data_IF_402170410602
#
_entry.id   IF_402170410602
#
_cell.length_a   1.000
_cell.length_b   1.000
_cell.length_c   1.000
_cell.angle_alpha   90.00
_cell.angle_beta   90.00
_cell.angle_gamma   90.00
#
_symmetry.space_group_name_H-M   'P 1'
#
loop_
_entity.id
_entity.type
_entity.pdbx_description
1 polymer ?
#
# COMPACT_ATOMS: atom_id res chain seq x y z
N UNK A 1 -47.93 -67.31 63.08
CA UNK A 1 -47.29 -68.17 62.17
C UNK A 1 -47.39 -67.36 61.15
N UNK A 2 -45.95 -66.55 61.04
CA UNK A 2 -46.20 -66.11 59.50
C UNK A 2 -45.94 -67.17 58.61
N UNK A 3 -46.19 -67.16 57.57
CA UNK A 3 -46.11 -67.47 56.51
C UNK A 3 -46.19 -66.29 55.26
N UNK A 4 -45.05 -65.74 54.88
CA UNK A 4 -44.75 -64.90 53.65
C UNK A 4 -44.58 -66.57 52.29
N UNK A 5 -44.98 -66.02 51.06
CA UNK A 5 -44.53 -66.78 49.87
C UNK A 5 -44.21 -65.35 48.98
N UNK A 6 -43.02 -65.32 48.92
CA UNK A 6 -42.62 -64.63 48.07
C UNK A 6 -43.52 -65.20 46.34
N UNK A 7 -43.36 -64.13 45.37
CA UNK A 7 -43.79 -64.47 43.76
C UNK A 7 -42.48 -63.70 42.85
N UNK A 8 -41.54 -64.41 42.69
CA UNK A 8 -40.41 -63.96 42.18
C UNK A 8 -41.26 -63.73 40.37
N UNK A 9 -41.86 -62.34 39.90
CA UNK A 9 -42.47 -62.36 38.43
C UNK A 9 -41.29 -61.79 38.12
N UNK A 10 -40.50 -62.45 36.92
CA UNK A 10 -39.74 -61.52 36.12
C UNK A 10 -40.50 -61.16 35.09
N UNK A 11 -40.46 -59.82 34.06
CA UNK A 11 -40.34 -59.67 33.22
C UNK A 11 -39.81 -58.09 32.60
N UNK A 12 -39.00 -58.19 32.13
CA UNK A 12 -39.17 -57.32 31.07
C UNK A 12 -39.70 -55.99 30.43
N UNK A 13 -38.37 -55.10 29.92
CA UNK A 13 -39.05 -53.70 29.80
C UNK A 13 -38.96 -53.86 28.04
N UNK A 14 -40.30 -52.96 28.03
CA UNK A 14 -40.06 -51.87 26.76
C UNK A 14 -39.71 -50.85 27.23
N UNK A 15 -38.70 -49.69 26.28
CA UNK A 15 -37.89 -48.73 26.67
C UNK A 15 -38.94 -47.83 26.07
N UNK A 16 -39.35 -46.26 26.63
CA UNK A 16 -39.81 -44.92 26.41
C UNK A 16 -38.44 -43.99 26.18
N UNK A 17 -38.78 -43.03 25.52
CA UNK A 17 -37.45 -41.76 25.58
C UNK A 17 -38.54 -40.98 26.07
N UNK A 18 -37.61 -39.57 26.82
CA UNK A 18 -38.53 -38.79 27.69
C UNK A 18 -37.96 -37.54 27.47
N UNK A 19 -38.75 -36.11 27.82
CA UNK A 19 -38.03 -34.85 27.75
C UNK A 19 -38.16 -34.04 29.23
N UNK A 20 -37.37 -33.44 29.67
CA UNK A 20 -37.16 -32.46 30.78
C UNK A 20 -38.42 -31.23 30.54
N UNK A 21 -39.44 -30.45 31.59
CA UNK A 21 -39.69 -29.36 31.51
C UNK A 21 -39.54 -28.33 32.91
N UNK A 22 -38.84 -27.43 32.93
CA UNK A 22 -38.74 -26.76 34.88
C UNK A 22 -40.14 -26.05 35.02
N UNK A 23 -39.79 -25.43 36.52
CA UNK A 23 -41.19 -25.13 37.01
C UNK A 23 -41.03 -23.55 36.66
N UNK A 24 -42.61 -22.76 37.12
CA UNK A 24 -42.91 -22.04 36.44
C UNK A 24 -42.20 -20.78 37.24
N UNK A 25 -41.81 -21.07 38.55
CA UNK A 25 -40.95 -20.28 39.18
C UNK A 25 -39.47 -20.73 39.84
N UNK A 26 -38.62 -19.68 40.51
CA UNK A 26 -37.51 -19.86 40.95
C UNK A 26 -36.63 -20.03 39.66
N UNK A 27 -35.33 -20.40 40.41
CA UNK A 27 -33.71 -20.46 39.21
C UNK A 27 -33.96 -21.98 38.92
N UNK A 28 -33.73 -22.48 38.22
CA UNK A 28 -33.21 -23.19 37.31
C UNK A 28 -31.78 -23.83 38.26
N UNK A 29 -31.24 -25.11 38.64
CA UNK A 29 -29.53 -25.11 39.15
C UNK A 29 -29.59 -26.44 38.80
N UNK A 30 -28.37 -26.44 37.64
CA UNK A 30 -27.72 -27.58 37.91
C UNK A 30 -26.44 -27.98 38.24
N UNK A 31 -26.43 -28.90 39.45
CA UNK A 31 -24.99 -28.95 40.57
C UNK A 31 -25.13 -27.77 41.40
N UNK A 32 -26.13 -26.88 41.75
CA UNK A 32 -26.40 -25.96 42.71
C UNK A 32 -27.69 -26.30 43.40
N UNK A 33 -27.43 -25.94 44.99
CA UNK A 33 -28.93 -26.10 45.96
C UNK A 33 -29.23 -25.08 45.88
N UNK A 34 -28.60 -23.90 45.72
CA UNK A 34 -29.14 -22.48 45.83
C UNK A 34 -28.80 -22.08 44.47
N UNK A 35 -29.65 -21.66 43.20
CA UNK A 35 -29.25 -21.13 42.13
C UNK A 35 -29.77 -19.42 41.85
N UNK A 36 -29.11 -18.81 41.49
CA UNK A 36 -29.32 -17.14 41.04
C UNK A 36 -29.45 -16.44 40.03
N UNK A 37 -29.64 -17.42 38.94
CA UNK A 37 -30.41 -16.53 37.51
C UNK A 37 -31.06 -17.64 36.99
N UNK A 38 -31.79 -17.13 35.99
CA UNK A 38 -32.99 -18.04 35.49
C UNK A 38 -32.24 -19.59 35.33
N UNK A 39 -31.21 -19.63 34.59
CA UNK A 39 -30.56 -20.83 34.31
C UNK A 39 -29.14 -20.41 35.17
N UNK A 40 -29.02 -21.49 36.17
CA UNK A 40 -27.52 -21.33 37.23
C UNK A 40 -26.74 -22.92 36.64
N UNK A 41 -25.67 -23.16 35.91
CA UNK A 41 -25.02 -24.00 35.96
C UNK A 41 -23.75 -24.16 36.83
N UNK A 42 -23.51 -24.98 38.08
CA UNK A 42 -22.52 -25.03 39.05
C UNK A 42 -21.85 -26.17 39.29
N UNK A 43 -21.30 -26.66 38.19
CA UNK A 43 -19.83 -27.60 38.14
C UNK A 43 -18.23 -27.43 38.59
N UNK A 44 -17.88 -28.53 39.58
CA UNK A 44 -16.71 -28.50 39.57
C UNK A 44 -15.74 -28.71 38.14
N UNK A 45 -16.05 -28.73 36.50
CA UNK A 45 -15.55 -29.05 35.31
C UNK A 45 -15.52 -28.15 34.94
N UNK A 46 -14.35 -27.56 33.55
CA UNK A 46 -14.17 -26.69 33.37
C UNK A 46 -15.37 -26.29 31.80
N UNK A 47 -15.52 -27.58 31.13
CA UNK A 47 -16.37 -27.44 30.08
C UNK A 47 -18.36 -27.59 30.69
N UNK A 48 -18.25 -26.53 31.17
CA UNK A 48 -19.55 -25.94 31.88
C UNK A 48 -20.76 -25.80 31.00
N UNK A 49 -20.89 -25.02 29.76
CA UNK A 49 -22.13 -25.68 28.74
C UNK A 49 -20.90 -26.01 27.28
N UNK A 50 -21.09 -27.20 27.63
CA UNK A 50 -20.40 -28.11 26.01
C UNK A 50 -21.34 -27.77 25.37
N UNK A 51 -21.67 -27.03 24.10
CA UNK A 51 -22.81 -26.86 23.25
C UNK A 51 -21.78 -27.78 22.49
N UNK A 52 -22.70 -28.88 21.99
CA UNK A 52 -21.78 -30.38 21.28
C UNK A 52 -23.44 -30.64 20.35
N UNK A 53 -22.67 -30.44 18.79
CA UNK A 53 -23.54 -31.33 18.19
C UNK A 53 -23.82 -32.34 17.94
N UNK A 54 -24.83 -33.47 18.01
CA UNK A 54 -24.10 -34.92 17.83
C UNK A 54 -24.33 -35.40 16.13
N UNK A 55 -23.92 -34.13 15.56
CA UNK A 55 -24.19 -34.54 14.12
C UNK A 55 -23.15 -33.89 13.42
N UNK A 56 -22.39 -32.63 14.37
CA UNK A 56 -21.30 -31.99 14.45
C UNK A 56 -21.46 -30.78 13.15
N UNK A 57 -22.79 -29.36 13.37
CA UNK A 57 -23.83 -28.67 13.08
C UNK A 57 -23.31 -27.58 13.57
N UNK A 58 -24.58 -26.82 13.60
CA UNK A 58 -24.10 -25.13 14.19
C UNK A 58 -24.44 -25.32 15.76
N UNK A 59 -23.40 -24.48 15.88
CA UNK A 59 -22.99 -24.13 17.47
C UNK A 59 -23.21 -22.82 18.44
N UNK A 60 -24.33 -21.76 18.27
CA UNK A 60 -24.65 -20.44 18.40
C UNK A 60 -25.56 -20.77 19.20
N UNK A 61 -25.26 -18.86 19.82
CA UNK A 61 -25.88 -18.44 20.96
C UNK A 61 -26.55 -17.49 20.53
N UNK A 62 -28.10 -16.39 20.85
CA UNK A 62 -28.55 -15.63 20.49
C UNK A 62 -28.97 -14.80 21.74
N UNK A 63 -29.02 -13.65 21.11
CA UNK A 63 -29.75 -12.94 22.17
C UNK A 63 -31.04 -12.02 21.70
N UNK A 64 -32.18 -11.75 22.93
CA UNK A 64 -33.47 -11.32 22.22
C UNK A 64 -34.02 -9.85 22.63
N UNK A 65 -35.20 -9.21 21.99
CA UNK A 65 -35.17 -8.23 22.75
C UNK A 65 -36.75 -8.81 23.79
N UNK A 66 -37.35 -7.57 24.78
CA UNK A 66 -38.45 -7.39 25.21
C UNK A 66 -39.62 -8.27 24.73
N UNK A 67 -39.98 -8.59 23.90
CA UNK A 67 -40.85 -9.23 22.69
C UNK A 67 -40.36 -11.13 22.23
N UNK A 68 -39.67 -11.34 22.77
CA UNK A 68 -38.94 -12.22 22.21
C UNK A 68 -38.10 -12.27 20.47
N UNK A 69 -37.51 -10.95 20.16
CA UNK A 69 -37.11 -11.01 18.63
C UNK A 69 -35.62 -10.77 19.12
N UNK A 70 -34.99 -11.37 17.90
CA UNK A 70 -33.23 -11.80 18.11
C UNK A 70 -32.80 -10.00 17.80
N UNK A 71 -31.89 -9.84 18.44
CA UNK A 71 -30.47 -8.99 18.68
C UNK A 71 -28.99 -8.42 18.56
N UNK A 72 -28.61 -10.32 18.60
CA UNK A 72 -27.40 -10.54 18.60
C UNK A 72 -26.93 -11.71 18.55
N UNK A 73 -26.15 -11.81 17.90
CA UNK A 73 -25.77 -13.67 18.47
C UNK A 73 -24.06 -14.02 18.20
N UNK A 74 -23.63 -15.05 19.01
CA UNK A 74 -22.57 -15.34 19.03
C UNK A 74 -22.48 -17.20 18.74
N UNK A 75 -21.06 -17.76 18.02
CA UNK A 75 -21.00 -18.75 18.03
C UNK A 75 -19.85 -18.93 16.88
N UNK A 76 -19.71 -20.45 17.23
CA UNK A 76 -18.92 -20.81 16.18
C UNK A 76 -20.09 -21.08 14.87
N UNK A 77 -19.43 -21.58 13.84
CA UNK A 77 -19.77 -21.66 12.73
C UNK A 77 -20.81 -23.28 12.82
N UNK A 78 -21.40 -23.78 11.69
CA UNK A 78 -21.79 -24.75 11.87
C UNK A 78 -20.79 -26.27 11.77
N UNK A 79 -19.77 -26.13 10.52
CA UNK A 79 -18.26 -26.17 10.98
C UNK A 79 -17.02 -26.35 11.80
N UNK A 80 -17.87 -25.95 13.32
CA UNK A 80 -17.09 -24.93 14.15
C UNK A 80 -15.55 -24.40 13.66
N UNK A 81 -15.13 -24.09 12.44
CA UNK A 81 -13.61 -23.80 12.40
C UNK A 81 -13.43 -22.24 12.17
N UNK A 82 -14.95 -21.18 13.00
CA UNK A 82 -14.52 -19.96 12.78
C UNK A 82 -15.12 -19.27 14.09
N UNK A 83 -15.11 -18.78 14.54
CA UNK A 83 -15.64 -18.06 15.61
C UNK A 83 -16.49 -16.15 15.23
N UNK A 84 -17.58 -15.95 15.37
CA UNK A 84 -18.59 -14.80 15.11
C UNK A 84 -19.19 -14.01 16.56
N UNK A 85 -19.17 -12.91 15.88
CA UNK A 85 -19.88 -12.20 16.95
C UNK A 85 -20.28 -10.73 16.55
N UNK A 86 -21.48 -10.64 16.53
CA UNK A 86 -23.18 -10.13 15.79
C UNK A 86 -23.68 -9.38 17.01
N UNK A 87 -23.61 -8.14 16.74
CA UNK A 87 -24.47 -6.82 17.34
C UNK A 87 -25.62 -6.85 16.01
N UNK A 88 -27.06 -6.27 16.64
CA UNK A 88 -27.99 -5.87 16.18
C UNK A 88 -27.90 -4.14 16.69
N UNK A 89 -28.09 -3.12 15.95
CA UNK A 89 -28.04 -1.52 15.91
C UNK A 89 -27.04 -0.83 16.63
N UNK A 90 -25.56 -1.22 16.93
CA UNK A 90 -24.70 -0.29 17.99
C UNK A 90 -23.66 -0.31 16.88
N UNK A 91 -22.72 0.32 17.20
CA UNK A 91 -21.23 1.01 16.35
C UNK A 91 -20.14 -0.10 16.09
N UNK A 92 -20.67 -0.96 15.24
CA UNK A 92 -19.81 -2.41 15.66
C UNK A 92 -18.67 -2.70 14.97
N UNK A 93 -17.93 -3.50 15.59
CA UNK A 93 -16.49 -3.84 15.78
C UNK A 93 -16.34 -4.27 14.17
N UNK A 94 -17.48 -4.99 13.25
CA UNK A 94 -17.63 -5.44 12.14
C UNK A 94 -19.11 -4.37 12.59
N UNK A 95 -19.02 -2.98 11.95
CA UNK A 95 -20.17 -2.73 11.47
C UNK A 95 -20.89 -2.53 10.01
N UNK A 96 -21.61 -4.09 10.07
CA UNK A 96 -22.39 -4.10 8.85
C UNK A 96 -23.36 -2.75 8.59
N UNK A 97 -23.38 -1.78 8.07
CA UNK A 97 -24.27 -1.02 8.22
C UNK A 97 -24.54 -0.75 6.22
N UNK A 98 -25.36 -1.33 6.04
CA UNK A 98 -26.24 -0.92 4.66
C UNK A 98 -24.92 -0.96 3.32
N UNK A 99 -24.27 -2.15 3.12
CA UNK A 99 -23.02 -1.94 2.19
C UNK A 99 -21.83 -1.70 2.21
N UNK A 100 -21.53 -0.51 3.76
CA UNK A 100 -20.32 -0.39 4.39
C UNK A 100 -20.07 -1.20 5.20
N UNK A 101 -18.93 -1.56 5.14
CA UNK A 101 -17.99 -2.33 6.56
C UNK A 101 -17.00 -1.27 7.22
N UNK A 102 -18.10 -0.87 8.67
CA UNK A 102 -17.04 0.14 9.14
C UNK A 102 -16.47 -0.54 10.47
N UNK A 103 -14.89 -0.53 10.50
CA UNK A 103 -14.06 -1.11 11.72
C UNK A 103 -13.79 0.11 12.06
N UNK A 104 -14.10 -0.05 13.48
CA UNK A 104 -14.55 1.46 14.55
C UNK A 104 -15.50 2.76 13.74
N UNK A 105 -16.03 2.86 12.29
CA UNK A 105 -16.93 3.93 11.97
C UNK A 105 -18.11 3.22 12.24
N UNK A 106 -18.87 3.64 12.89
CA UNK A 106 -20.75 3.87 13.36
C UNK A 106 -21.49 4.17 12.00
N UNK A 107 -20.80 5.17 11.02
CA UNK A 107 -21.70 5.79 9.74
C UNK A 107 -20.26 5.77 8.80
N UNK A 108 -20.12 4.62 8.42
CA UNK A 108 -18.89 4.41 7.63
C UNK A 108 -19.77 5.33 5.89
N UNK A 109 -19.35 6.24 5.28
CA UNK A 109 -18.79 7.36 4.28
C UNK A 109 -18.70 6.19 3.37
N UNK A 110 -18.05 5.36 3.31
CA UNK A 110 -17.01 4.61 2.26
C UNK A 110 -17.32 2.76 2.44
N UNK A 111 -17.51 1.98 0.94
CA UNK A 111 -17.65 0.50 1.10
C UNK A 111 -16.91 0.01 2.05
N UNK A 112 -15.63 0.32 2.43
CA UNK A 112 -15.05 -0.11 3.37
C UNK A 112 -14.47 0.79 4.18
N UNK A 113 -14.56 1.27 5.43
CA UNK A 113 -13.86 2.18 6.46
C UNK A 113 -13.25 1.80 7.66
N UNK A 114 -12.16 2.10 7.86
CA UNK A 114 -11.56 1.32 8.78
C UNK A 114 -11.01 3.08 9.36
N UNK A 115 -12.39 3.12 10.37
CA UNK A 115 -11.84 4.39 11.39
C UNK A 115 -10.44 4.23 12.22
N UNK A 116 -9.76 5.14 11.50
CA UNK A 116 -8.28 4.66 12.54
C UNK A 116 -8.06 5.74 13.48
N UNK A 117 -7.72 5.45 14.96
CA UNK A 117 -7.25 6.47 15.16
C UNK A 117 -6.34 7.48 15.26
N UNK A 118 -6.60 8.96 15.46
CA UNK A 118 -5.56 10.39 15.29
C UNK A 118 -4.92 10.40 16.04
N UNK A 119 -2.93 9.74 15.67
CA UNK A 119 -2.31 10.02 16.57
C UNK A 119 -1.06 10.98 15.89
N UNK A 120 -0.56 11.62 17.07
CA UNK A 120 0.30 12.68 16.41
C UNK A 120 1.95 11.77 16.30
N UNK A 121 1.92 11.76 15.56
CA UNK A 121 3.03 10.89 14.45
C UNK A 121 2.96 9.69 13.95
N UNK A 122 4.26 9.04 13.46
CA UNK A 122 4.17 7.80 12.58
C UNK A 122 4.86 6.55 13.50
N UNK A 123 3.46 6.28 14.46
CA UNK A 123 3.56 5.31 15.16
C UNK A 123 2.69 3.92 14.56
N UNK A 124 3.60 2.87 14.81
CA UNK A 124 3.13 1.19 13.90
C UNK A 124 1.84 0.88 14.31
N UNK A 125 1.15 1.45 15.00
CA UNK A 125 -0.06 0.89 15.59
C UNK A 125 -1.39 1.54 14.94
N UNK A 126 -1.41 2.65 14.32
CA UNK A 126 -2.69 3.12 13.78
C UNK A 126 -2.66 3.23 12.39
N UNK A 127 -3.39 2.26 12.38
CA UNK A 127 -3.12 2.02 10.50
C UNK A 127 -3.91 0.65 10.07
N UNK A 128 -3.99 0.64 8.69
CA UNK A 128 -3.85 -0.61 8.18
C UNK A 128 -2.69 -1.25 7.81
N UNK A 129 -2.76 -2.31 8.34
CA UNK A 129 -1.35 -3.04 8.19
C UNK A 129 -1.64 -4.47 7.40
N UNK A 130 -0.65 -4.98 6.67
CA UNK A 130 -0.21 -6.02 6.29
C UNK A 130 1.63 -6.61 6.37
N UNK A 131 0.95 -7.45 6.85
CA UNK A 131 2.40 -8.56 7.70
C UNK A 131 2.84 -10.00 7.70
N UNK A 132 4.03 -9.83 7.64
CA UNK A 132 4.21 -11.22 7.88
C UNK A 132 4.15 -11.99 8.74
N UNK A 133 3.54 -11.56 10.20
CA UNK A 133 3.28 -12.18 11.22
C UNK A 133 4.33 -12.63 12.46
N UNK A 134 5.67 -12.15 11.91
CA UNK A 134 6.52 -12.51 13.02
C UNK A 134 7.20 -11.43 13.82
N UNK A 135 7.93 -11.69 14.55
CA UNK A 135 7.88 -11.19 16.12
C UNK A 135 8.66 -9.62 15.20
N UNK A 136 9.64 -9.78 14.29
CA UNK A 136 9.39 -8.21 13.93
C UNK A 136 8.96 -7.98 12.39
N UNK A 137 7.77 -7.73 12.49
CA UNK A 137 6.57 -7.84 11.66
C UNK A 137 7.73 -7.13 10.64
N UNK A 138 8.09 -7.57 9.22
CA UNK A 138 7.72 -7.04 8.19
C UNK A 138 6.30 -6.91 7.63
N UNK A 139 6.62 -5.34 7.44
CA UNK A 139 4.79 -5.30 6.78
C UNK A 139 4.83 -3.72 5.75
N UNK A 140 3.68 -3.68 5.72
CA UNK A 140 3.41 -2.15 5.31
C UNK A 140 2.19 -1.62 5.70
N UNK A 141 2.21 -0.17 6.29
CA UNK A 141 1.46 0.65 7.09
C UNK A 141 0.74 1.59 6.03
N UNK A 142 -0.50 1.84 5.87
CA UNK A 142 -1.28 2.66 5.64
C UNK A 142 -1.79 3.66 6.80
N UNK A 143 -1.68 4.94 6.22
CA UNK A 143 -1.56 5.59 8.08
C UNK A 143 -2.27 7.19 7.44
N UNK A 144 -2.73 8.09 8.58
CA UNK A 144 -3.37 9.65 8.25
C UNK A 144 -2.43 10.42 9.44
N UNK A 145 -2.11 11.50 9.25
CA UNK A 145 -1.54 12.30 10.61
C UNK A 145 -2.19 13.62 10.16
N UNK A 146 -2.84 13.85 11.37
CA UNK A 146 -3.60 14.97 11.33
C UNK A 146 -3.51 15.93 11.82
N UNK A 147 -1.74 16.14 12.17
CA UNK A 147 -1.58 17.47 12.63
C UNK A 147 -0.45 18.40 12.14
N UNK A 148 -0.23 17.53 10.69
CA UNK A 148 0.59 17.67 9.75
C UNK A 148 -0.45 17.45 7.91
N UNK A 149 -1.66 17.41 8.12
CA UNK A 149 -2.74 17.05 7.17
C UNK A 149 -2.24 15.89 6.14
N UNK A 150 -1.75 14.95 6.08
CA UNK A 150 -0.95 13.95 4.77
C UNK A 150 -1.28 12.63 5.73
N UNK A 151 -1.46 12.27 4.29
CA UNK A 151 -1.55 10.27 4.67
C UNK A 151 -0.08 9.51 4.27
N UNK A 152 -0.06 8.52 4.62
CA UNK A 152 1.25 7.96 4.14
C UNK A 152 1.19 6.45 4.09
N UNK A 153 1.90 6.17 3.23
CA UNK A 153 2.45 4.36 3.09
C UNK A 153 4.16 4.53 3.66
N UNK A 154 4.11 3.57 4.43
CA UNK A 154 5.39 3.03 4.96
C UNK A 154 5.68 2.03 5.04
N UNK A 155 6.85 1.34 4.48
CA UNK A 155 6.96 0.13 4.67
C UNK A 155 8.05 0.02 6.38
N UNK A 156 8.04 -0.98 7.15
CA UNK A 156 8.86 -1.07 8.06
C UNK A 156 9.01 -2.45 8.40
N UNK A 157 10.00 -2.74 9.32
CA UNK A 157 10.39 -4.02 10.02
C UNK A 157 10.52 -3.62 11.39
N UNK A 158 9.41 -4.31 12.18
CA UNK A 158 9.59 -4.35 13.59
C UNK A 158 10.65 -3.83 14.30
N UNK A 159 11.33 -3.11 15.80
CA UNK A 159 11.90 -3.13 15.71
C UNK A 159 13.55 -2.93 15.24
N UNK A 160 13.49 -2.73 14.07
CA UNK A 160 14.36 -2.49 13.12
C UNK A 160 14.57 -1.40 12.04
N UNK A 161 13.06 -0.45 12.64
CA UNK A 161 12.73 1.03 11.26
C UNK A 161 12.73 0.85 10.43
N UNK A 162 12.69 1.58 9.41
CA UNK A 162 11.80 2.11 7.99
C UNK A 162 13.04 1.02 7.17
N UNK A 163 12.03 0.89 5.59
CA UNK A 163 12.33 -0.16 4.67
C UNK A 163 12.07 0.44 3.97
N UNK A 164 12.72 0.32 2.51
CA UNK A 164 12.15 0.99 0.83
C UNK A 164 10.76 0.67 0.44
N UNK A 165 10.21 1.65 0.16
CA UNK A 165 8.76 0.81 -0.56
C UNK A 165 9.17 0.90 -2.02
N UNK A 166 9.17 -0.52 -1.76
CA UNK A 166 9.02 -0.84 -3.69
C UNK A 166 7.67 -1.36 -4.26
N UNK A 167 7.32 -0.10 -5.60
CA UNK A 167 6.35 -0.20 -5.89
C UNK A 167 6.20 -0.80 -7.18
N UNK A 168 5.65 -1.84 -7.77
CA UNK A 168 5.56 -2.96 -8.99
C UNK A 168 6.85 -3.76 -9.31
N UNK A 169 7.28 -4.52 -8.23
CA UNK A 169 8.77 -4.84 -8.47
C UNK A 169 8.58 -5.95 -9.50
N UNK A 170 7.36 -6.87 -9.75
CA UNK A 170 7.33 -7.76 -11.08
C UNK A 170 7.13 -6.30 -12.28
N UNK A 171 6.99 -5.82 -12.21
CA UNK A 171 6.68 -5.10 -13.67
C UNK A 171 5.89 -3.30 -13.08
N UNK A 172 5.02 -3.54 -14.65
CA UNK A 172 4.51 -1.96 -14.59
C UNK A 172 4.56 -0.79 -14.00
N UNK A 173 4.26 0.61 -14.18
CA UNK A 173 4.68 1.71 -14.50
C UNK A 173 3.87 2.86 -12.90
N UNK A 174 4.59 3.52 -12.63
CA UNK A 174 3.83 4.59 -11.83
C UNK A 174 3.07 5.77 -12.46
N UNK A 175 1.95 6.07 -12.47
CA UNK A 175 1.51 7.12 -13.10
C UNK A 175 1.23 7.96 -11.83
N UNK A 176 1.31 9.66 -11.71
CA UNK A 176 1.10 10.36 -10.98
C UNK A 176 0.19 11.61 -11.58
N UNK A 177 -1.36 11.05 -11.48
CA UNK A 177 -2.46 12.40 -12.40
C UNK A 177 -2.29 12.00 -13.66
N UNK A 178 -2.08 10.88 -14.33
CA UNK A 178 -2.10 9.72 -15.40
C UNK A 178 -2.27 8.73 -15.60
N UNK A 179 -2.93 8.12 -16.49
CA UNK A 179 -3.00 6.54 -16.89
C UNK A 179 -2.39 5.97 -17.64
N UNK A 180 -1.62 6.99 -18.51
CA UNK A 180 -0.71 6.88 -19.93
C UNK A 180 0.59 6.96 -19.50
N UNK A 181 0.66 5.85 -19.26
CA UNK A 181 2.85 5.73 -18.84
C UNK A 181 3.37 5.93 -19.54
N UNK A 182 3.30 5.31 -21.08
CA UNK A 182 3.68 5.05 -22.14
C UNK A 182 4.91 3.82 -22.27
N UNK A 183 6.24 4.80 -22.29
CA UNK A 183 7.41 3.57 -22.01
C UNK A 183 8.27 4.41 -20.60
N UNK A 184 7.52 5.01 -19.46
CA UNK A 184 8.02 5.55 -18.58
C UNK A 184 7.67 4.68 -17.12
N UNK A 185 8.60 4.31 -16.60
CA UNK A 185 8.67 3.60 -15.37
C UNK A 185 7.62 4.29 -14.44
N UNK A 186 8.18 5.78 -14.29
CA UNK A 186 7.34 6.63 -13.73
C UNK A 186 7.07 7.95 -14.81
N UNK A 187 5.92 8.16 -14.74
CA UNK A 187 4.76 9.21 -15.67
C UNK A 187 4.11 10.17 -14.90
N UNK A 188 4.65 11.52 -14.64
CA UNK A 188 3.81 12.70 -13.98
C UNK A 188 3.04 13.26 -14.78
N UNK A 189 1.69 13.57 -14.98
CA UNK A 189 0.48 14.91 -15.40
C UNK A 189 1.09 15.94 -14.33
N UNK A 190 2.51 16.48 -14.70
CA UNK A 190 2.39 17.80 -14.51
C UNK A 190 4.05 18.16 -13.84
N UNK A 191 4.50 18.97 -13.03
CA UNK A 191 5.77 19.37 -12.82
C UNK A 191 6.55 18.04 -11.39
N UNK A 192 7.37 18.24 -12.00
CA UNK A 192 8.71 17.71 -10.48
C UNK A 192 8.93 18.59 -9.61
N UNK A 193 9.28 18.53 -8.71
CA UNK A 193 9.82 19.66 -7.95
C UNK A 193 11.27 18.47 -7.39
N UNK A 194 12.23 18.93 -7.41
CA UNK A 194 13.82 18.61 -6.81
C UNK A 194 14.51 19.10 -6.30
N UNK A 195 15.42 18.99 -5.05
CA UNK A 195 16.23 19.89 -4.77
C UNK A 195 17.42 18.96 -5.29
N UNK A 196 17.55 18.22 -5.86
CA UNK A 196 18.82 17.49 -7.01
C UNK A 196 18.11 16.05 -7.84
N UNK A 197 18.38 16.38 -8.94
CA UNK A 197 18.55 15.01 -10.19
C UNK A 197 19.71 14.61 -10.48
N UNK A 198 20.29 13.59 -10.27
CA UNK A 198 21.02 12.87 -11.17
C UNK A 198 20.87 11.86 -12.39
N UNK A 199 21.09 12.55 -12.88
CA UNK A 199 20.88 11.46 -14.16
C UNK A 199 22.37 10.46 -14.38
N UNK A 200 22.01 9.26 -14.65
CA UNK A 200 23.16 8.13 -15.16
C UNK A 200 23.10 7.98 -16.61
N UNK A 201 24.10 9.40 -16.93
CA UNK A 201 24.02 9.26 -18.88
C UNK A 201 25.00 7.76 -18.85
N UNK A 202 24.86 7.65 -20.18
CA UNK A 202 25.33 6.53 -20.66
C UNK A 202 26.66 6.77 -21.49
N UNK A 203 26.87 7.83 -22.42
CA UNK A 203 28.10 8.67 -22.59
C UNK A 203 27.83 10.11 -22.06
N UNK A 204 28.71 10.38 -22.46
CA UNK A 204 29.45 11.73 -22.43
C UNK A 204 30.47 12.62 -23.56
N UNK A 205 30.63 13.81 -23.57
CA UNK A 205 30.71 14.74 -24.33
C UNK A 205 32.39 14.85 -25.15
N UNK A 206 33.31 14.30 -24.11
CA UNK A 206 34.70 14.36 -23.88
C UNK A 206 35.29 13.87 -24.89
N UNK A 207 34.70 13.17 -26.23
CA UNK A 207 35.35 12.69 -27.31
C UNK A 207 35.35 14.15 -28.44
N UNK A 208 35.18 15.36 -28.42
CA UNK A 208 35.13 16.53 -29.07
C UNK A 208 36.87 16.89 -29.08
N UNK A 209 37.31 16.35 -28.01
CA UNK A 209 38.82 17.05 -27.75
C UNK A 209 39.80 15.60 -28.55
N UNK A 210 39.34 14.50 -28.32
CA UNK A 210 40.40 13.57 -29.42
C UNK A 210 41.05 14.30 -30.87
N UNK A 211 41.84 13.48 -30.65
CA UNK A 211 42.22 14.08 -32.55
C UNK A 211 41.98 13.08 -33.79
N UNK A 212 41.30 12.21 -33.31
CA UNK A 212 40.68 11.85 -34.89
C UNK A 212 39.14 12.14 -34.73
N UNK A 213 39.13 13.32 -33.95
CA UNK A 213 37.47 14.02 -33.70
C UNK A 213 37.73 14.96 -34.98
N UNK A 214 36.19 14.85 -36.39
CA UNK A 214 36.71 15.95 -37.01
C UNK A 214 35.53 16.74 -37.08
N UNK A 215 36.24 18.28 -36.18
CA UNK A 215 35.14 19.43 -36.16
C UNK A 215 34.93 20.12 -37.74
N UNK A 216 33.69 20.20 -37.60
CA UNK A 216 32.86 20.41 -38.63
C UNK A 216 33.50 21.77 -39.37
N UNK A 217 33.93 22.73 -40.30
CA UNK A 217 33.90 23.83 -40.50
C UNK A 217 32.67 24.45 -40.33
N UNK A 218 32.93 26.15 -39.96
CA UNK A 218 32.09 27.05 -39.70
C UNK A 218 30.65 27.29 -41.25
N UNK A 219 31.67 27.06 -42.21
CA UNK A 219 30.91 27.18 -43.71
C UNK A 219 30.16 25.93 -43.42
N UNK A 220 30.49 24.59 -43.27
CA UNK A 220 29.33 23.53 -43.05
C UNK A 220 28.37 23.86 -42.14
N UNK A 221 28.76 24.12 -41.16
CA UNK A 221 27.74 24.69 -39.77
C UNK A 221 26.79 25.74 -40.50
N UNK A 222 26.91 26.42 -41.16
CA UNK A 222 26.35 27.46 -41.48
C UNK A 222 25.12 27.35 -42.59
N UNK A 223 26.01 26.06 -43.34
CA UNK A 223 25.17 25.45 -44.48
C UNK A 223 24.10 24.63 -43.91
N UNK A 224 24.22 23.39 -42.79
CA UNK A 224 23.77 23.03 -41.84
C UNK A 224 22.15 23.35 -41.63
N UNK A 225 22.75 24.98 -41.02
CA UNK A 225 21.88 25.95 -40.62
C UNK A 225 20.35 26.23 -41.71
N UNK A 226 21.01 27.18 -42.85
CA UNK A 226 20.88 27.39 -43.77
C UNK A 226 19.79 26.16 -44.48
N UNK A 227 19.84 24.76 -43.97
CA UNK A 227 19.82 23.91 -44.81
C UNK A 227 18.36 23.05 -44.23
N UNK A 228 18.55 22.76 -42.49
CA UNK A 228 17.71 22.52 -41.58
C UNK A 228 17.56 23.15 -40.87
N UNK A 229 17.20 24.52 -40.21
CA UNK A 229 17.30 25.52 -39.22
C UNK A 229 17.69 25.30 -37.69
N UNK A 230 18.43 24.31 -37.60
CA UNK A 230 19.00 23.56 -36.25
C UNK A 230 20.45 23.27 -36.11
N UNK A 231 21.30 23.28 -35.18
CA UNK A 231 22.31 22.85 -35.36
C UNK A 231 22.13 20.99 -35.19
N UNK A 232 23.35 20.83 -35.75
CA UNK A 232 23.57 18.85 -35.86
C UNK A 232 23.72 18.56 -34.65
N UNK A 233 23.37 17.15 -34.87
CA UNK A 233 22.25 16.36 -33.26
C UNK A 233 21.72 16.96 -32.65
N UNK A 234 21.72 18.18 -32.73
CA UNK A 234 20.32 19.00 -31.60
C UNK A 234 18.63 19.01 -32.80
N UNK A 235 18.05 17.91 -31.94
CA UNK A 235 16.27 17.90 -32.65
C UNK A 235 15.61 19.21 -32.80
N UNK A 236 15.02 18.88 -34.05
CA UNK A 236 14.50 20.04 -34.78
C UNK A 236 13.27 20.68 -33.29
N UNK A 237 12.35 21.50 -33.33
CA UNK A 237 11.05 21.55 -32.97
C UNK A 237 10.07 20.91 -32.90
N UNK A 238 9.94 20.50 -33.79
CA UNK A 238 8.81 19.59 -34.52
C UNK A 238 9.30 18.33 -33.94
N UNK A 239 10.44 17.38 -33.75
CA UNK A 239 10.46 16.58 -32.76
C UNK A 239 10.57 16.39 -31.48
N UNK A 240 10.95 17.91 -31.08
CA UNK A 240 10.80 17.94 -29.54
C UNK A 240 9.45 18.33 -29.13
N UNK A 241 8.28 18.85 -29.71
CA UNK A 241 7.19 19.23 -29.82
C UNK A 241 6.72 17.98 -29.25
N UNK A 242 7.12 16.48 -30.35
CA UNK A 242 5.99 15.63 -30.08
C UNK A 242 6.65 14.20 -29.71
N UNK A 243 8.18 14.12 -29.52
CA UNK A 243 9.02 13.58 -28.57
C UNK A 243 9.46 13.56 -27.19
N UNK A 244 9.16 14.71 -26.72
CA UNK A 244 10.39 15.19 -25.96
C UNK A 244 11.44 15.48 -25.77
N UNK A 245 12.09 15.38 -24.94
CA UNK A 245 13.84 15.62 -24.83
C UNK A 245 14.41 14.48 -23.88
N UNK A 246 15.02 13.59 -23.96
CA UNK A 246 16.27 12.96 -23.07
C UNK A 246 16.91 13.98 -22.29
N UNK A 247 16.48 14.15 -20.48
CA UNK A 247 17.54 15.16 -19.82
C UNK A 247 18.84 15.31 -20.19
N UNK A 248 19.87 13.93 -19.82
CA UNK A 248 20.91 13.26 -20.15
C UNK A 248 21.49 13.35 -21.52
N UNK A 249 20.20 13.01 -22.29
CA UNK A 249 20.93 13.42 -23.51
C UNK A 249 21.43 14.66 -24.15
N UNK A 250 20.42 15.05 -24.01
CA UNK A 250 19.85 16.60 -23.87
C UNK A 250 21.20 17.68 -23.95
N UNK A 251 21.56 17.52 -22.42
CA UNK A 251 22.61 17.89 -21.58
C UNK A 251 23.99 17.77 -22.28
N UNK A 252 24.17 16.21 -22.68
CA UNK A 252 25.54 15.66 -23.06
C UNK A 252 25.95 16.94 -24.69
N UNK A 253 24.74 16.59 -25.46
CA UNK A 253 24.71 17.39 -26.95
C UNK A 253 25.07 18.81 -26.83
N UNK A 254 24.45 19.20 -25.68
CA UNK A 254 24.69 20.52 -25.64
C UNK A 254 26.05 21.02 -24.67
N UNK A 255 26.46 19.88 -24.15
CA UNK A 255 28.27 19.64 -23.69
C UNK A 255 28.67 20.02 -25.02
N UNK A 256 28.10 18.97 -25.79
CA UNK A 256 29.41 18.68 -27.17
C UNK A 256 29.63 20.01 -28.06
N UNK A 257 28.53 20.95 -28.14
CA UNK A 257 28.67 22.12 -28.58
C UNK A 257 29.06 23.15 -27.83
N UNK A 258 29.31 23.00 -26.86
CA UNK A 258 29.95 24.41 -26.25
C UNK A 258 31.84 23.61 -26.16
N UNK A 259 31.68 22.69 -26.51
CA UNK A 259 33.08 22.24 -26.46
C UNK A 259 33.77 22.61 -28.07
N UNK A 260 32.84 22.37 -29.17
CA UNK A 260 33.22 22.39 -30.57
C UNK A 260 33.31 24.11 -30.36
N UNK A 261 32.12 24.82 -29.56
CA UNK A 261 32.32 26.36 -29.64
C UNK A 261 33.58 26.74 -29.20
N UNK A 262 33.89 26.37 -27.99
CA UNK A 262 35.57 26.33 -27.51
C UNK A 262 36.71 26.34 -28.59
N UNK A 263 36.27 25.10 -29.68
CA UNK A 263 37.59 24.77 -30.43
C UNK A 263 37.92 25.90 -31.72
N UNK A 264 36.27 26.38 -31.81
CA UNK A 264 36.22 27.52 -32.67
C UNK A 264 36.74 28.84 -32.60
N UNK A 265 36.31 29.14 -31.06
CA UNK A 265 36.85 30.54 -30.23
C UNK A 265 38.50 30.36 -29.90
N UNK A 266 39.59 28.89 -29.62
CA UNK A 266 40.65 29.00 -29.83
C UNK A 266 41.16 29.20 -31.07
N UNK A 267 40.71 28.69 -32.03
CA UNK A 267 40.85 28.71 -33.40
C UNK A 267 40.73 30.57 -34.16
N UNK A 268 39.82 31.17 -33.72
CA UNK A 268 39.75 32.60 -34.07
C UNK A 268 40.83 33.62 -33.58
N UNK A 269 40.88 33.04 -32.25
CA UNK A 269 41.91 33.75 -31.57
C UNK A 269 43.06 33.43 -32.09
N UNK A 270 43.60 32.64 -32.46
CA UNK A 270 45.01 31.99 -33.36
C UNK A 270 45.40 33.09 -34.23
N UNK A 271 43.79 32.90 -35.49
CA UNK A 271 43.85 33.89 -36.38
C UNK A 271 43.72 35.25 -36.27
N UNK A 272 43.07 35.58 -35.04
CA UNK A 272 43.10 37.34 -34.79
C UNK A 272 44.90 37.70 -34.26
N UNK A 273 45.05 37.33 -33.69
CA UNK A 273 46.61 37.25 -32.98
C UNK A 273 47.79 37.08 -34.26
N UNK A 274 47.72 36.12 -35.48
CA UNK A 274 48.55 36.05 -36.30
C UNK A 274 47.84 37.60 -37.84
N UNK A 275 46.30 37.88 -37.84
CA UNK A 275 46.23 39.22 -38.20
C UNK A 275 46.83 40.06 -37.19
N UNK A 276 46.90 40.44 -36.15
CA UNK A 276 47.77 41.42 -35.63
C UNK A 276 49.08 41.38 -35.83
N UNK A 277 49.68 40.48 -35.69
CA UNK A 277 50.88 40.29 -36.04
C UNK A 277 51.71 40.45 -37.47
N UNK A 278 50.90 40.43 -38.54
CA UNK A 278 50.94 40.83 -39.71
C UNK A 278 50.92 42.52 -40.23
N UNK A 279 49.80 42.56 -38.87
CA UNK A 279 49.40 44.61 -38.88
C UNK A 279 50.54 45.25 -38.83
N UNK A 280 51.00 44.78 -37.05
CA UNK A 280 52.48 45.16 -36.68
C UNK A 280 53.73 45.51 -37.82
N UNK A 281 53.71 44.19 -38.33
CA UNK A 281 54.97 44.22 -39.49
C UNK A 281 54.30 45.45 -40.74
N UNK A 282 53.47 45.13 -41.16
CA UNK A 282 53.19 45.99 -42.25
C UNK A 282 52.93 47.48 -41.60
N UNK A 283 52.61 48.26 -40.61
CA UNK A 283 53.12 49.23 -39.67
C UNK A 283 54.37 49.73 -39.47
N UNK A 284 55.16 48.52 -38.99
CA UNK A 284 56.46 49.07 -38.64
C UNK A 284 57.48 48.48 -40.54
N UNK A 285 57.04 48.38 -41.53
CA UNK A 285 57.32 48.50 -42.84
C UNK A 285 57.11 49.69 -43.48
N UNK A 286 56.14 50.72 -43.01
CA UNK A 286 55.97 52.02 -43.75
C UNK A 286 56.47 53.06 -42.64
N UNK A 287 56.75 52.65 -41.62
CA UNK A 287 57.68 53.75 -41.32
C UNK A 287 58.86 53.66 -40.97
#
# INVERSE_FOLDING_TARGET
MNKIIFFALALIAQSNFGQNIFPTSGNAGIGNLTPTSPLHIKSSNDAILALQTTDDRWLYTQYLNSSGTRKSWVGLSYDLSSFNITVENGTDKILLNGGNVGINSPSPLNTFEVKVQTSKGISSSDGISIHDGAIYRLGINIGINTDGEYSYLQSIKGGMGQRNIIINPIGGNVGIGTITTGAHKLAVEGSIGAREVKVQATGWADFVFKKEYNLPTLEEVETHIKAKGHLENIPNEAEVLKNGISLGEMNAKLLQKIEELTLYVIEQNKQIANLQNRLDKIESNRN
#
